data_IF_327650993494
#
_entry.id   IF_327650993494
#
_cell.length_a   1.000
_cell.length_b   1.000
_cell.length_c   1.000
_cell.angle_alpha   90.00
_cell.angle_beta   90.00
_cell.angle_gamma   90.00
#
_symmetry.space_group_name_H-M   'P 1'
#
loop_
_entity.id
_entity.type
_entity.pdbx_description
1 polymer ?
#
# COMPACT_ATOMS: atom_id res chain seq x y z
N UNK A 1 5.07 -98.43 3.66
CA UNK A 1 3.89 -98.09 4.13
C UNK A 1 4.40 -96.30 4.32
N UNK A 2 3.68 -95.84 2.82
CA UNK A 2 4.33 -94.47 3.23
C UNK A 2 3.16 -93.82 3.68
N UNK A 3 3.56 -92.35 4.61
CA UNK A 3 2.65 -91.88 5.44
C UNK A 3 2.59 -90.50 4.64
N UNK A 4 2.40 -89.84 3.73
CA UNK A 4 1.91 -88.64 3.30
C UNK A 4 1.57 -87.18 4.37
N UNK A 5 2.97 -86.23 5.17
CA UNK A 5 2.26 -85.11 5.25
C UNK A 5 1.89 -84.06 4.54
N UNK A 6 0.96 -83.58 4.63
CA UNK A 6 0.21 -82.39 4.24
C UNK A 6 0.83 -80.85 5.00
N UNK A 7 1.18 -80.02 4.21
CA UNK A 7 0.62 -79.22 4.05
C UNK A 7 0.04 -78.59 5.34
N UNK A 8 0.12 -77.70 6.26
CA UNK A 8 -0.43 -76.58 6.56
C UNK A 8 0.68 -75.08 6.84
N UNK A 9 1.14 -74.95 6.13
CA UNK A 9 2.05 -73.73 6.36
C UNK A 9 2.07 -72.89 5.63
N UNK A 10 0.63 -72.42 4.62
CA UNK A 10 0.29 -71.59 3.81
C UNK A 10 -0.71 -70.52 3.92
N UNK A 11 -1.21 -70.56 4.97
CA UNK A 11 -2.27 -69.76 5.56
C UNK A 11 -1.83 -68.49 6.66
N UNK A 12 -0.74 -67.98 6.72
CA UNK A 12 -0.17 -67.52 7.55
C UNK A 12 0.30 -65.70 7.32
N UNK A 13 0.69 -65.70 5.98
CA UNK A 13 1.41 -64.50 5.49
C UNK A 13 0.41 -64.01 4.65
N UNK A 14 -1.24 -63.23 4.85
CA UNK A 14 -1.82 -62.62 3.78
C UNK A 14 -2.47 -61.70 4.89
N UNK A 15 -2.12 -61.02 6.14
CA UNK A 15 -3.27 -60.57 6.99
C UNK A 15 -2.34 -59.10 7.49
N UNK A 16 -1.17 -58.91 7.27
CA UNK A 16 -0.11 -57.70 7.02
C UNK A 16 0.22 -56.85 6.27
N UNK A 17 -0.56 -56.27 5.88
CA UNK A 17 0.03 -55.77 4.29
C UNK A 17 -1.36 -54.60 3.89
N UNK A 18 -2.64 -54.17 5.32
CA UNK A 18 -2.80 -52.86 4.91
C UNK A 18 -3.25 -52.21 6.41
N UNK A 19 -2.46 -51.72 6.12
CA UNK A 19 -1.65 -50.63 7.68
C UNK A 19 -1.50 -49.61 7.42
N UNK A 20 -1.16 -48.30 6.30
CA UNK A 20 0.30 -47.78 5.76
C UNK A 20 -0.29 -46.55 4.93
N UNK A 21 -1.31 -46.22 4.42
CA UNK A 21 -1.83 -44.96 4.30
C UNK A 21 -2.77 -44.42 3.86
N UNK A 22 -2.81 -43.78 5.51
CA UNK A 22 -3.58 -42.38 6.02
C UNK A 22 -2.70 -41.18 6.37
N UNK A 23 -1.72 -41.22 5.59
CA UNK A 23 -0.88 -40.24 5.98
C UNK A 23 -1.98 -38.33 5.01
N UNK A 24 -3.25 -38.35 5.42
CA UNK A 24 -3.47 -37.34 5.20
C UNK A 24 -2.56 -36.05 5.51
N UNK A 25 -2.11 -35.92 4.41
CA UNK A 25 -0.92 -34.46 4.72
C UNK A 25 -1.95 -33.66 4.69
N UNK A 26 -2.10 -32.71 5.75
CA UNK A 26 -3.13 -31.17 5.86
C UNK A 26 -2.06 -30.61 4.98
N UNK A 27 -2.64 -30.99 3.43
CA UNK A 27 -2.36 -29.37 3.02
C UNK A 27 -3.47 -28.49 3.53
N UNK A 28 -2.54 -27.04 4.35
CA UNK A 28 -2.96 -25.96 4.20
C UNK A 28 -4.11 -25.19 2.88
N UNK A 29 -4.75 -25.53 2.57
CA UNK A 29 -5.49 -24.89 1.65
C UNK A 29 -5.71 -23.77 2.32
N UNK A 30 -4.69 -23.03 1.53
CA UNK A 30 -4.78 -21.14 2.01
C UNK A 30 -5.90 -20.72 1.43
N UNK A 31 -7.14 -20.80 1.77
CA UNK A 31 -8.29 -20.09 1.42
C UNK A 31 -8.11 -19.36 0.59
N UNK A 32 -8.22 -18.67 -1.03
CA UNK A 32 -7.80 -17.92 -1.63
C UNK A 32 -8.91 -17.05 -1.33
N UNK A 33 -10.05 -16.91 -0.56
CA UNK A 33 -10.85 -16.37 -0.06
C UNK A 33 -10.97 -15.54 1.26
N UNK A 34 -11.32 -14.82 1.27
CA UNK A 34 -11.53 -14.21 3.03
C UNK A 34 -13.28 -15.18 3.49
N UNK A 35 -12.72 -15.45 4.64
CA UNK A 35 -13.54 -16.25 5.42
C UNK A 35 -14.31 -15.37 6.38
N UNK A 36 -16.02 -15.13 6.05
CA UNK A 36 -16.13 -14.47 6.70
C UNK A 36 -16.87 -15.15 8.62
N UNK A 37 -16.77 -16.18 8.31
CA UNK A 37 -16.78 -16.88 9.80
C UNK A 37 -16.14 -16.80 10.74
N UNK A 38 -14.62 -16.04 9.99
CA UNK A 38 -13.57 -15.72 11.21
C UNK A 38 -13.31 -14.43 11.29
N UNK A 39 -12.72 -13.85 11.90
CA UNK A 39 -12.39 -12.60 12.15
C UNK A 39 -11.32 -11.80 11.27
N UNK A 40 -10.86 -10.78 10.27
CA UNK A 40 -9.34 -10.65 9.97
C UNK A 40 -9.20 -10.31 11.73
N UNK A 41 -7.93 -10.88 11.28
CA UNK A 41 -6.57 -10.73 11.99
C UNK A 41 -5.48 -9.63 11.44
N UNK A 42 -4.72 -8.51 12.44
CA UNK A 42 -4.02 -8.19 12.07
C UNK A 42 -2.53 -7.89 13.43
N UNK A 43 -1.38 -8.59 12.58
CA UNK A 43 -0.31 -8.66 13.48
C UNK A 43 0.49 -7.39 13.69
N UNK A 44 1.33 -6.80 12.17
CA UNK A 44 2.27 -5.92 11.88
C UNK A 44 1.93 -5.47 10.97
N UNK A 45 2.67 -3.79 10.45
CA UNK A 45 3.13 -3.36 9.34
C UNK A 45 4.50 -3.13 9.31
N UNK A 46 4.85 -2.63 8.25
CA UNK A 46 6.36 -2.68 7.71
C UNK A 46 6.31 -1.62 6.47
N UNK A 47 6.84 -0.75 6.61
CA UNK A 47 7.56 0.41 7.74
C UNK A 47 6.59 0.72 8.99
N UNK A 48 6.97 1.49 9.91
CA UNK A 48 5.69 1.77 11.13
C UNK A 48 6.13 3.36 10.59
N UNK A 49 6.79 4.13 9.60
CA UNK A 49 6.93 5.40 8.96
C UNK A 49 7.30 5.58 7.60
N UNK A 50 6.57 6.35 6.94
CA UNK A 50 7.16 6.69 6.15
C UNK A 50 6.50 8.17 5.34
N UNK A 51 6.39 8.64 3.99
CA UNK A 51 5.94 9.43 3.42
C UNK A 51 4.64 9.36 2.38
N UNK A 52 4.32 9.75 1.48
CA UNK A 52 3.71 10.04 0.26
C UNK A 52 4.18 9.12 -0.81
N UNK A 53 3.53 8.32 -1.08
CA UNK A 53 3.82 6.86 -1.92
C UNK A 53 4.80 5.84 -1.33
N UNK A 54 4.97 6.09 -0.21
CA UNK A 54 5.46 4.91 0.94
C UNK A 54 4.79 3.63 0.90
N UNK A 55 5.76 2.37 0.28
CA UNK A 55 5.09 1.56 0.35
C UNK A 55 5.01 0.78 1.67
N UNK A 56 3.83 -0.02 2.04
CA UNK A 56 3.41 -0.51 3.33
C UNK A 56 3.18 -1.90 3.33
N UNK A 57 3.91 -2.97 3.96
CA UNK A 57 2.91 -4.08 3.69
C UNK A 57 2.36 -4.54 5.18
N UNK A 58 1.59 -4.92 5.14
CA UNK A 58 0.82 -5.10 6.37
C UNK A 58 0.46 -6.69 6.64
N UNK A 59 0.93 -7.22 8.23
CA UNK A 59 1.12 -8.54 7.60
C UNK A 59 -0.40 -8.94 8.91
N UNK A 60 -1.10 -10.40 8.41
CA UNK A 60 -2.11 -10.45 9.69
C UNK A 60 -2.56 -12.01 8.89
N UNK A 61 -3.84 -12.09 8.96
CA UNK A 61 -4.50 -13.44 8.25
C UNK A 61 -6.32 -12.67 8.15
N UNK A 62 -6.73 -13.75 7.08
CA UNK A 62 -7.83 -13.86 6.53
C UNK A 62 -8.23 -12.79 5.74
N UNK A 63 -6.88 -12.14 5.04
CA UNK A 63 -7.51 -10.46 4.17
C UNK A 63 -8.37 -11.24 2.75
N UNK A 64 -8.07 -12.45 2.44
CA UNK A 64 -8.64 -12.96 0.94
C UNK A 64 -7.30 -12.36 0.11
N UNK A 65 -7.04 -13.10 -1.15
CA UNK A 65 -6.82 -12.32 -2.32
C UNK A 65 -7.23 -11.85 -3.19
N UNK A 66 -9.03 -11.49 -3.34
CA UNK A 66 -9.36 -10.33 -4.29
C UNK A 66 -9.14 -8.91 -3.28
N UNK A 67 -8.32 -8.43 -4.26
CA UNK A 67 -8.00 -6.78 -3.88
C UNK A 67 -9.09 -5.83 -4.38
N UNK A 68 -10.69 -6.14 -5.18
CA UNK A 68 -11.05 -5.44 -5.26
C UNK A 68 -12.41 -5.35 -3.91
N UNK A 69 -12.05 -6.53 -2.81
CA UNK A 69 -12.62 -6.81 -1.45
C UNK A 69 -12.15 -6.12 -0.15
N UNK A 70 -11.03 -5.59 -0.98
CA UNK A 70 -10.22 -4.93 0.41
C UNK A 70 -9.78 -3.33 0.32
N UNK A 71 -10.47 -2.93 1.79
CA UNK A 71 -10.25 -1.70 1.39
C UNK A 71 -9.52 -1.02 2.52
N UNK A 72 -8.50 -0.09 2.78
CA UNK A 72 -7.19 -0.09 3.77
C UNK A 72 -7.54 1.99 3.47
N UNK A 73 -7.34 2.13 4.73
CA UNK A 73 -7.46 3.34 5.14
C UNK A 73 -5.92 3.71 6.31
N UNK A 74 -5.77 4.99 6.11
CA UNK A 74 -4.91 6.08 6.95
C UNK A 74 -5.56 7.42 7.53
N UNK A 75 -6.26 6.97 8.52
CA UNK A 75 -7.64 7.17 9.33
C UNK A 75 -8.83 7.45 8.57
N UNK A 76 -8.57 8.74 7.99
CA UNK A 76 -10.53 8.72 6.57
C UNK A 76 -9.54 8.52 5.17
N UNK A 77 -8.67 8.79 4.83
CA UNK A 77 -7.68 8.72 3.27
C UNK A 77 -7.83 6.61 3.12
N UNK A 78 -8.37 6.91 1.71
CA UNK A 78 -8.24 5.53 1.41
C UNK A 78 -6.86 5.45 0.61
N UNK A 79 -6.07 4.28 1.06
CA UNK A 79 -5.11 3.94 0.51
C UNK A 79 -5.03 2.94 -1.05
N UNK A 80 -4.13 2.78 -2.27
CA UNK A 80 -4.34 1.67 -3.11
C UNK A 80 -3.88 0.43 -2.48
N UNK A 81 -4.31 -0.39 -2.64
CA UNK A 81 -4.48 -1.81 -2.39
C UNK A 81 -3.38 -2.38 -3.46
N UNK A 82 -2.20 -2.88 -3.33
CA UNK A 82 -1.72 -3.02 -4.56
C UNK A 82 -1.79 -4.63 -5.07
N UNK A 83 -1.68 -5.37 -3.79
CA UNK A 83 -1.77 -6.95 -3.98
C UNK A 83 -2.04 -7.44 -2.40
N UNK A 84 -2.50 -8.86 -2.30
CA UNK A 84 -2.73 -9.48 -1.58
C UNK A 84 -2.00 -11.04 -1.71
N UNK A 85 -2.22 -11.76 -0.70
CA UNK A 85 -1.60 -13.19 -0.40
C UNK A 85 -3.02 -13.59 0.32
N UNK A 86 -3.44 -13.25 0.87
CA UNK A 86 -4.36 -13.55 2.24
C UNK A 86 -3.93 -13.74 3.66
N UNK A 87 -2.74 -13.75 3.57
CA UNK A 87 -1.88 -12.90 4.71
C UNK A 87 -0.87 -11.71 4.69
N UNK A 88 -0.67 -11.33 3.93
CA UNK A 88 -0.29 -10.05 3.32
C UNK A 88 -1.01 -9.23 2.62
N UNK A 89 -0.76 -7.72 3.10
CA UNK A 89 -1.31 -6.75 2.11
C UNK A 89 -0.30 -5.63 1.45
N UNK A 90 -0.27 -5.76 0.29
CA UNK A 90 0.80 -4.32 -0.01
C UNK A 90 0.29 -3.17 -0.57
N UNK A 91 0.32 -2.03 0.14
CA UNK A 91 -0.36 -0.73 -0.01
C UNK A 91 0.61 -0.07 -0.49
N UNK A 92 -0.09 1.06 -0.48
CA UNK A 92 0.65 2.59 -0.72
C UNK A 92 0.24 3.49 0.11
N UNK A 93 0.53 4.13 0.99
CA UNK A 93 0.65 5.64 1.55
C UNK A 93 0.00 6.34 0.84
N UNK A 94 -1.48 7.16 1.26
CA UNK A 94 -1.80 8.13 0.79
C UNK A 94 -1.33 9.50 1.07
N UNK A 95 -1.40 10.80 0.19
CA UNK A 95 -1.28 11.59 0.71
C UNK A 95 -2.30 12.54 2.16
N UNK A 96 -1.37 12.21 2.96
CA UNK A 96 -2.30 12.58 4.25
C UNK A 96 -2.05 14.53 4.88
N UNK A 97 -2.39 14.84 5.61
CA UNK A 97 -2.18 16.34 5.96
C UNK A 97 -1.81 16.08 7.44
N UNK A 98 -0.65 15.08 7.64
CA UNK A 98 -0.54 15.11 9.40
C UNK A 98 0.45 14.18 9.69
N UNK A 99 0.57 13.91 11.25
CA UNK A 99 1.92 13.32 11.57
C UNK A 99 1.75 11.56 12.18
N UNK A 100 0.61 11.21 12.37
CA UNK A 100 0.26 10.46 12.85
C UNK A 100 -1.27 9.81 12.49
N UNK A 101 -1.28 8.18 12.17
CA UNK A 101 -2.42 7.80 11.48
C UNK A 101 -2.90 6.51 11.68
N UNK A 102 -3.99 6.09 11.93
CA UNK A 102 -4.16 4.43 12.68
C UNK A 102 -4.64 4.13 11.09
N UNK A 103 -3.98 2.78 10.56
CA UNK A 103 -4.61 2.11 9.23
C UNK A 103 -5.58 1.31 10.10
N UNK A 104 -6.28 1.26 9.15
CA UNK A 104 -7.43 0.53 9.17
C UNK A 104 -7.86 -0.62 7.65
N UNK A 105 -8.14 -2.08 8.32
CA UNK A 105 -8.37 -2.76 6.81
C UNK A 105 -10.18 -3.41 6.69
N UNK A 106 -10.70 -3.05 5.93
CA UNK A 106 -11.95 -3.26 5.81
C UNK A 106 -11.93 -4.57 4.44
N UNK A 107 -12.54 -5.62 4.64
CA UNK A 107 -12.39 -7.11 3.63
C UNK A 107 -13.95 -7.05 3.53
N UNK A 108 -14.70 -7.02 2.78
CA UNK A 108 -15.88 -7.08 2.54
C UNK A 108 -16.96 -6.65 3.77
N UNK A 109 -17.59 -7.14 4.50
CA UNK A 109 -18.61 -6.33 5.84
C UNK A 109 -17.67 -6.17 7.24
N UNK A 110 -16.10 -6.73 7.24
CA UNK A 110 -15.35 -7.02 8.33
C UNK A 110 -14.60 -5.95 8.47
N UNK A 111 -14.27 -5.17 9.66
CA UNK A 111 -13.45 -4.37 9.39
C UNK A 111 -12.41 -4.34 10.77
N UNK A 112 -11.34 -4.02 10.49
CA UNK A 112 -10.25 -3.74 11.96
C UNK A 112 -9.39 -2.82 11.53
N UNK A 113 -9.09 -2.27 13.39
CA UNK A 113 -7.81 -1.05 12.96
C UNK A 113 -6.51 -1.53 13.76
N UNK A 114 -5.54 -1.67 13.17
CA UNK A 114 -4.04 -1.49 14.05
C UNK A 114 -4.10 -0.64 15.18
N UNK A 115 -3.91 -1.10 15.86
CA UNK A 115 -3.90 -0.58 17.81
C UNK A 115 -2.26 0.60 17.69
N UNK A 116 -1.33 -0.07 16.98
CA UNK A 116 0.30 1.15 16.68
C UNK A 116 -0.12 1.84 15.86
N UNK A 117 0.13 3.04 15.83
CA UNK A 117 0.11 3.93 14.53
C UNK A 117 0.98 4.05 13.56
N UNK A 118 0.69 4.74 12.51
CA UNK A 118 1.85 4.94 11.15
C UNK A 118 2.47 6.54 11.44
N UNK A 119 3.58 6.30 11.43
CA UNK A 119 4.15 7.74 11.69
C UNK A 119 4.15 8.42 10.44
N UNK A 120 3.75 9.34 9.84
CA UNK A 120 3.51 9.95 8.65
C UNK A 120 4.61 10.95 8.38
N UNK A 121 5.64 10.92 7.62
CA UNK A 121 6.56 11.99 7.22
C UNK A 121 6.14 13.14 6.12
N UNK A 122 5.81 14.22 6.10
CA UNK A 122 5.33 14.91 5.31
C UNK A 122 6.80 15.39 4.40
N UNK A 123 6.90 15.41 3.21
CA UNK A 123 8.11 15.70 2.62
C UNK A 123 6.97 17.27 2.14
N UNK A 124 8.17 18.27 1.91
CA UNK A 124 7.57 19.56 1.10
C UNK A 124 8.82 19.53 0.72
N UNK A 125 8.48 19.64 -1.09
CA UNK A 125 9.69 20.03 -1.67
C UNK A 125 9.17 21.13 -2.57
N UNK A 126 9.82 22.40 -2.45
CA UNK A 126 9.88 23.74 -3.25
C UNK A 126 10.60 23.43 -4.53
N UNK A 127 10.40 23.68 -5.38
CA UNK A 127 10.96 23.95 -6.92
C UNK A 127 11.08 25.46 -7.30
N UNK A 128 11.74 25.55 -8.35
CA UNK A 128 11.65 27.14 -9.10
C UNK A 128 10.60 26.86 -10.44
N UNK A 129 9.36 27.35 -10.49
CA UNK A 129 8.28 26.84 -11.40
C UNK A 129 8.83 27.93 -12.68
N UNK A 130 8.82 29.02 -12.48
CA UNK A 130 9.77 30.00 -13.37
C UNK A 130 10.66 31.00 -12.68
N UNK A 131 11.26 31.65 -13.88
CA UNK A 131 12.39 32.94 -13.17
C UNK A 131 13.59 32.09 -12.87
N UNK A 132 14.66 33.36 -12.82
CA UNK A 132 15.94 33.33 -13.09
C UNK A 132 16.30 33.42 -11.53
N UNK A 133 15.27 33.87 -10.93
CA UNK A 133 15.82 34.41 -9.18
C UNK A 133 16.85 35.56 -9.21
N UNK A 134 16.90 36.66 -10.53
CA UNK A 134 17.26 37.77 -10.48
C UNK A 134 16.71 38.83 -10.54
N UNK A 135 16.54 40.28 -9.78
CA UNK A 135 16.05 41.12 -9.49
C UNK A 135 15.94 42.36 -10.96
N UNK A 136 16.04 41.85 -12.23
CA UNK A 136 15.99 42.77 -12.95
C UNK A 136 14.82 43.13 -13.87
N UNK A 137 14.66 44.01 -14.70
CA UNK A 137 13.39 44.40 -15.61
C UNK A 137 12.39 43.41 -15.72
N UNK A 138 11.50 43.21 -15.60
CA UNK A 138 10.50 42.29 -16.02
C UNK A 138 10.70 41.98 -17.54
N UNK A 139 11.16 41.35 -17.96
CA UNK A 139 11.41 40.13 -19.28
C UNK A 139 10.49 39.10 -19.42
N UNK A 140 9.62 39.43 -20.22
CA UNK A 140 9.26 37.90 -20.88
C UNK A 140 9.66 37.06 -22.11
N UNK A 141 9.91 35.77 -21.51
CA UNK A 141 10.60 34.90 -21.99
C UNK A 141 10.26 33.34 -21.61
N UNK A 142 11.23 32.82 -22.18
CA UNK A 142 10.52 31.16 -21.12
C UNK A 142 10.78 30.92 -20.07
N UNK A 143 10.10 30.07 -19.55
CA UNK A 143 10.22 29.81 -17.87
C UNK A 143 11.59 30.03 -17.11
N UNK A 144 12.47 29.71 -17.75
CA UNK A 144 13.81 29.62 -17.63
C UNK A 144 14.64 30.93 -17.52
N UNK A 145 13.84 31.77 -18.76
CA UNK A 145 15.25 33.28 -18.69
C UNK A 145 14.08 34.62 -18.69
N UNK A 146 12.75 33.64 -17.98
CA UNK A 146 12.30 35.66 -17.49
C UNK A 146 12.60 35.83 -16.12
N UNK A 147 12.59 36.96 -16.27
CA UNK A 147 12.81 38.36 -15.09
C UNK A 147 11.42 38.78 -14.55
N UNK A 148 11.21 38.26 -13.05
CA UNK A 148 9.39 38.81 -12.77
C UNK A 148 9.92 39.44 -11.31
N UNK A 149 8.98 40.65 -10.83
CA UNK A 149 8.51 40.79 -9.83
C UNK A 149 7.24 40.52 -9.42
N UNK A 150 7.54 38.82 -8.57
CA UNK A 150 5.56 38.97 -8.78
C UNK A 150 5.05 39.83 -7.14
N UNK A 151 3.86 40.22 -7.49
CA UNK A 151 2.86 40.87 -6.43
C UNK A 151 1.41 39.67 -5.97
N UNK A 152 1.06 39.32 -7.41
CA UNK A 152 -0.15 38.57 -6.92
C UNK A 152 -0.08 36.81 -7.83
N UNK A 153 -0.22 35.85 -7.10
CA UNK A 153 -0.54 34.90 -7.85
C UNK A 153 -2.00 34.16 -7.97
N UNK A 154 -2.39 33.52 -9.07
CA UNK A 154 -3.47 32.63 -8.61
C UNK A 154 -3.62 31.43 -9.81
N UNK A 155 -4.53 30.43 -9.13
CA UNK A 155 -4.31 29.08 -10.21
C UNK A 155 -5.76 29.15 -10.50
N UNK A 156 -6.11 28.19 -11.47
CA UNK A 156 -7.31 27.99 -12.16
C UNK A 156 -7.52 26.40 -11.66
N UNK A 157 -8.56 25.92 -11.93
CA UNK A 157 -8.67 24.76 -12.29
C UNK A 157 -8.54 23.74 -13.40
N UNK A 158 -7.63 24.18 -14.06
CA UNK A 158 -6.57 23.29 -14.85
C UNK A 158 -5.08 23.36 -14.78
N UNK A 159 -4.89 23.73 -13.36
CA UNK A 159 -3.56 24.25 -13.06
C UNK A 159 -2.73 25.04 -13.75
N UNK A 160 -3.36 25.91 -14.38
CA UNK A 160 -2.60 27.38 -14.93
C UNK A 160 -2.41 28.30 -13.75
N UNK A 161 -1.35 28.97 -13.80
CA UNK A 161 -0.43 29.74 -12.86
C UNK A 161 -0.45 31.09 -13.46
N UNK A 162 -1.53 32.13 -13.05
CA UNK A 162 -1.56 33.57 -13.41
C UNK A 162 -0.39 34.30 -12.43
N UNK A 163 0.36 34.96 -12.64
CA UNK A 163 1.45 35.90 -12.06
C UNK A 163 0.99 37.11 -12.39
N UNK A 164 0.97 38.32 -11.44
CA UNK A 164 1.24 39.52 -11.93
C UNK A 164 2.40 40.09 -11.25
N UNK A 165 3.30 40.50 -12.12
CA UNK A 165 4.71 41.04 -12.31
C UNK A 165 4.63 42.48 -12.18
N UNK A 166 5.18 43.42 -11.42
CA UNK A 166 5.43 44.96 -10.89
C UNK A 166 6.32 45.15 -12.19
N UNK A 167 6.09 45.70 -13.54
CA UNK A 167 7.36 46.82 -13.66
C UNK A 167 8.05 47.62 -12.78
N UNK A 168 9.80 47.09 -13.02
CA UNK A 168 10.57 48.34 -11.87
C UNK A 168 10.92 49.46 -12.86
N UNK A 169 10.01 49.91 -14.00
CA UNK A 169 10.15 51.01 -14.27
C UNK A 169 9.28 52.19 -13.94
N UNK A 170 7.93 51.86 -12.90
CA UNK A 170 7.29 52.52 -12.29
C UNK A 170 7.73 53.77 -11.55
N UNK A 171 9.22 54.36 -11.38
CA UNK A 171 9.37 55.08 -10.60
C UNK A 171 10.71 55.96 -11.33
N UNK A 172 10.77 55.79 -12.50
CA UNK A 172 11.71 57.01 -13.49
C UNK A 172 10.75 58.10 -13.65
N UNK A 173 10.41 58.51 -13.34
CA UNK A 173 9.92 59.75 -13.83
C UNK A 173 10.44 61.07 -12.98
N UNK A 174 11.21 61.86 -13.62
CA UNK A 174 11.46 63.46 -14.13
C UNK A 174 11.96 64.04 -12.99
N UNK A 175 13.20 64.32 -13.24
CA UNK A 175 14.01 65.54 -13.38
C UNK A 175 14.31 66.42 -14.70
#
# INVERSE_FOLDING_TARGET
>A
MKKTMKSTFFSLFSSIAILGLASCGHENIISTAHNSAEPIQLTTFYPDSGMYKEQVILEGANFGRDVSKIKVYFNKTKAPVIGSTGSMLYITAPRLPGDTCMISVVVENDSVVFTKPFIYRESISVTTIAGTGQCDLAKAGDVNTATMHPRYLCVDNDDNIFLVSRDVNDGAEDE
#
